data_IF_211298465755
#
_entry.id   IF_211298465755
#
_cell.length_a   1.000
_cell.length_b   1.000
_cell.length_c   1.000
_cell.angle_alpha   90.00
_cell.angle_beta   90.00
_cell.angle_gamma   90.00
#
_symmetry.space_group_name_H-M   'P 1'
#
loop_
_entity.id
_entity.type
_entity.pdbx_description
1 polymer ?
#
# COMPACT_ATOMS: atom_id res chain seq x y z
N UNK A 1 -1.93 4.67 -36.13
CA UNK A 1 -2.18 3.94 -35.14
C UNK A 1 -2.15 2.41 -34.98
N UNK A 2 -1.22 1.64 -34.24
CA UNK A 2 -0.65 0.27 -34.64
C UNK A 2 -2.24 -0.29 -33.88
N UNK A 3 -3.21 -1.31 -34.25
CA UNK A 3 -4.03 -2.24 -33.95
C UNK A 3 -3.32 -3.07 -33.31
N UNK A 4 -3.44 -2.99 -32.23
CA UNK A 4 -3.17 -4.37 -31.24
C UNK A 4 -3.97 -5.96 -31.65
N UNK A 5 -5.32 -5.52 -31.61
CA UNK A 5 -6.23 -6.59 -32.13
C UNK A 5 -7.04 -6.27 -33.36
N UNK A 6 -7.41 -6.71 -34.19
CA UNK A 6 -8.30 -7.00 -35.32
C UNK A 6 -9.84 -6.81 -35.00
N UNK A 7 -10.01 -6.16 -34.82
CA UNK A 7 -11.80 -6.18 -34.80
C UNK A 7 -12.22 -7.98 -34.98
N UNK A 8 -13.41 -8.35 -34.57
CA UNK A 8 -13.56 -9.60 -35.06
C UNK A 8 -12.88 -10.93 -35.20
N UNK A 9 -12.03 -10.61 -34.66
CA UNK A 9 -10.73 -11.66 -35.00
C UNK A 9 -11.23 -12.78 -33.63
N UNK A 10 -10.71 -14.01 -33.99
CA UNK A 10 -11.27 -14.99 -32.87
C UNK A 10 -10.21 -14.16 -31.57
N UNK A 11 -9.13 -14.30 -31.37
CA UNK A 11 -8.65 -13.32 -30.26
C UNK A 11 -9.60 -12.58 -29.69
N UNK A 12 -10.04 -11.46 -30.47
CA UNK A 12 -10.97 -10.32 -29.84
C UNK A 12 -12.12 -11.04 -29.36
N UNK A 13 -12.76 -11.91 -29.86
CA UNK A 13 -13.96 -12.69 -29.68
C UNK A 13 -13.78 -13.18 -27.82
N UNK A 14 -12.25 -14.00 -28.72
CA UNK A 14 -12.20 -14.35 -26.94
C UNK A 14 -11.91 -13.95 -25.95
N UNK A 15 -11.28 -12.74 -26.16
CA UNK A 15 -11.30 -11.88 -24.98
C UNK A 15 -12.54 -11.60 -24.56
N UNK A 16 -13.04 -10.59 -25.70
CA UNK A 16 -14.40 -10.39 -24.98
C UNK A 16 -15.09 -11.35 -24.19
N UNK A 17 -15.23 -12.38 -24.63
CA UNK A 17 -16.28 -13.56 -24.00
C UNK A 17 -15.59 -13.66 -22.51
N UNK A 18 -14.57 -13.67 -22.51
CA UNK A 18 -13.48 -14.19 -21.40
C UNK A 18 -13.89 -12.70 -20.56
N UNK A 19 -13.65 -11.55 -20.99
CA UNK A 19 -13.87 -10.28 -20.11
C UNK A 19 -15.67 -9.61 -19.31
N UNK A 20 -16.33 -10.85 -20.10
CA UNK A 20 -18.21 -10.76 -20.10
C UNK A 20 -18.33 -11.93 -19.63
N UNK A 21 -17.61 -13.08 -18.99
CA UNK A 21 -18.07 -14.33 -18.69
C UNK A 21 -18.35 -14.14 -17.23
N UNK A 22 -19.65 -14.59 -16.89
CA UNK A 22 -20.00 -14.37 -15.57
C UNK A 22 -19.20 -14.87 -14.22
N UNK A 23 -18.36 -15.52 -14.33
CA UNK A 23 -17.44 -15.73 -13.53
C UNK A 23 -16.55 -14.66 -13.39
N UNK A 24 -15.83 -13.97 -14.42
CA UNK A 24 -15.03 -13.41 -14.09
C UNK A 24 -15.75 -11.98 -13.51
N UNK A 25 -16.76 -11.69 -14.18
CA UNK A 25 -17.45 -10.42 -13.51
C UNK A 25 -17.58 -10.71 -11.58
N UNK A 26 -17.73 -12.13 -11.37
CA UNK A 26 -18.27 -12.40 -9.44
C UNK A 26 -16.79 -11.84 -9.07
N UNK A 27 -15.62 -12.42 -10.10
CA UNK A 27 -14.42 -12.47 -9.41
C UNK A 27 -13.73 -10.67 -9.19
N UNK A 28 -14.03 -9.67 -10.27
CA UNK A 28 -13.97 -8.38 -10.26
C UNK A 28 -14.27 -7.58 -8.84
N UNK A 29 -15.96 -8.29 -8.53
CA UNK A 29 -16.20 -7.72 -7.82
C UNK A 29 -15.27 -8.14 -6.52
N UNK A 30 -15.17 -8.83 -6.57
CA UNK A 30 -13.88 -9.04 -5.04
C UNK A 30 -12.97 -8.28 -5.12
N UNK A 31 -12.13 -8.29 -6.21
CA UNK A 31 -10.69 -7.26 -6.34
C UNK A 31 -11.10 -5.77 -6.13
N UNK A 32 -12.19 -5.54 -6.43
CA UNK A 32 -13.00 -4.30 -6.02
C UNK A 32 -12.62 -4.06 -4.16
N UNK A 33 -12.60 -4.82 -3.62
CA UNK A 33 -12.75 -4.69 -2.30
C UNK A 33 -10.81 -4.82 -1.67
N UNK A 34 -10.44 -5.86 -3.06
CA UNK A 34 -9.04 -5.53 -2.81
C UNK A 34 -7.89 -4.58 -2.37
N UNK A 35 -7.32 -4.49 -1.03
CA UNK A 35 -6.90 -3.40 -0.42
C UNK A 35 -5.38 -3.89 -0.55
N UNK A 36 -4.68 -2.94 -1.76
CA UNK A 36 -3.09 -3.64 -2.27
C UNK A 36 -2.24 -3.43 -0.74
N UNK A 37 -1.78 -4.44 0.16
CA UNK A 37 -0.65 -4.54 1.45
C UNK A 37 0.60 -4.00 1.09
N UNK A 38 1.09 -3.70 -0.19
CA UNK A 38 2.34 -3.62 -0.21
C UNK A 38 2.85 -2.20 0.22
N UNK A 39 1.80 -1.43 0.51
CA UNK A 39 2.77 -0.48 1.54
C UNK A 39 2.72 -0.26 2.79
N UNK A 40 2.16 -1.81 3.33
CA UNK A 40 2.24 -1.90 4.79
C UNK A 40 3.36 -2.31 4.44
N UNK A 41 3.23 -3.64 3.86
CA UNK A 41 4.70 -4.67 4.09
C UNK A 41 5.84 -3.70 3.93
N UNK A 42 5.99 -2.77 2.80
CA UNK A 42 7.31 -2.29 2.89
C UNK A 42 7.48 -1.14 4.14
N UNK A 43 6.71 -0.95 4.72
CA UNK A 43 7.05 -0.22 6.01
C UNK A 43 7.19 -0.99 7.09
N UNK A 44 6.72 -2.81 7.01
CA UNK A 44 7.15 -3.46 7.91
C UNK A 44 8.43 -4.10 7.94
N UNK A 45 8.76 -3.98 6.66
CA UNK A 45 10.65 -4.39 5.74
C UNK A 45 11.54 -3.13 6.48
N UNK A 46 11.10 -2.26 6.45
CA UNK A 46 11.42 -0.75 7.19
C UNK A 46 12.07 -1.09 8.55
N UNK A 47 10.93 -0.83 9.21
CA UNK A 47 10.91 -1.29 10.49
C UNK A 47 11.86 -2.46 11.25
N UNK A 48 11.58 -3.64 10.21
CA UNK A 48 12.74 -5.15 10.32
C UNK A 48 14.09 -4.51 10.46
N UNK A 49 14.19 -3.63 9.96
CA UNK A 49 16.19 -2.93 9.20
C UNK A 49 16.27 -2.12 10.89
N UNK A 50 15.60 -1.65 11.53
CA UNK A 50 15.40 -0.88 13.13
C UNK A 50 15.20 -1.58 14.30
N UNK A 51 14.97 -2.68 14.07
CA UNK A 51 14.37 -3.66 14.46
C UNK A 51 14.30 -5.10 14.37
N UNK A 52 15.85 -5.99 14.32
CA UNK A 52 15.81 -7.17 14.14
C UNK A 52 15.67 -8.21 15.07
N UNK A 53 14.65 -8.78 14.65
CA UNK A 53 14.19 -10.19 15.21
C UNK A 53 14.71 -10.95 15.99
N UNK A 54 16.11 -10.77 15.55
CA UNK A 54 17.51 -11.92 16.73
C UNK A 54 17.80 -10.79 17.92
N UNK A 55 17.12 -9.89 18.35
CA UNK A 55 17.65 -9.34 19.28
C UNK A 55 16.11 -8.68 20.41
N UNK A 56 16.82 -8.92 21.48
CA UNK A 56 15.05 -9.00 22.95
C UNK A 56 15.49 -7.21 22.95
N UNK A 57 14.42 -6.35 22.78
CA UNK A 57 14.75 -5.49 23.39
C UNK A 57 13.04 -4.62 24.33
N UNK A 58 14.19 -3.38 25.29
CA UNK A 58 12.65 -3.31 26.75
C UNK A 58 11.91 -2.46 25.71
N UNK A 59 10.45 -2.42 26.20
CA UNK A 59 9.36 -1.39 24.95
C UNK A 59 9.84 -0.41 24.34
N UNK A 60 10.71 0.28 25.45
CA UNK A 60 10.60 1.94 25.12
C UNK A 60 11.90 1.68 24.23
N UNK A 61 12.38 1.50 24.10
CA UNK A 61 13.78 0.63 23.04
C UNK A 61 12.78 0.30 21.53
N UNK A 62 12.06 -0.29 21.51
CA UNK A 62 11.30 -1.54 20.52
C UNK A 62 10.65 0.31 20.00
N UNK A 63 9.70 0.91 21.06
CA UNK A 63 8.93 1.90 20.49
C UNK A 63 9.41 2.86 19.76
N UNK A 64 10.95 3.67 20.17
CA UNK A 64 11.46 4.38 19.63
C UNK A 64 11.88 4.18 18.49
N UNK A 65 12.70 3.01 18.15
CA UNK A 65 13.00 2.41 16.62
C UNK A 65 11.85 2.06 16.07
N UNK A 66 10.81 1.67 16.26
CA UNK A 66 9.63 1.80 15.67
C UNK A 66 9.07 3.53 14.66
N UNK A 67 9.50 4.19 15.65
CA UNK A 67 8.71 5.55 15.37
C UNK A 67 10.47 5.98 14.82
N UNK A 68 11.50 5.82 14.66
CA UNK A 68 12.74 5.65 14.46
C UNK A 68 12.36 5.64 12.47
N UNK A 69 11.82 4.42 12.58
CA UNK A 69 11.74 3.79 10.83
C UNK A 69 10.82 4.31 10.13
N UNK A 70 9.44 4.51 11.21
CA UNK A 70 8.48 5.52 10.18
C UNK A 70 9.04 6.84 9.54
N UNK A 71 9.65 7.65 10.57
CA UNK A 71 9.70 8.75 10.31
C UNK A 71 10.78 8.66 8.97
N UNK A 72 12.12 7.63 8.95
CA UNK A 72 13.23 8.04 7.92
C UNK A 72 12.48 7.12 6.82
N UNK A 73 11.02 5.83 6.80
CA UNK A 73 10.19 5.68 5.55
C UNK A 73 9.55 7.07 4.74
N UNK A 74 8.90 7.79 5.61
CA UNK A 74 8.27 8.74 5.40
C UNK A 74 8.98 9.70 4.30
N UNK A 75 10.75 10.29 5.15
CA UNK A 75 11.30 10.98 4.60
C UNK A 75 11.99 9.79 3.00
N UNK A 76 12.13 9.22 2.75
CA UNK A 76 12.54 8.15 1.60
C UNK A 76 11.37 8.72 0.81
N UNK A 77 9.93 8.92 1.12
CA UNK A 77 9.03 7.95 0.30
C UNK A 77 8.47 10.12 -0.41
N UNK A 78 9.55 11.13 -0.15
CA UNK A 78 8.71 12.56 0.36
C UNK A 78 7.47 12.62 0.24
N UNK A 79 6.97 12.45 1.67
CA UNK A 79 5.61 12.90 1.73
C UNK A 79 5.63 14.33 2.66
N UNK A 80 5.32 15.21 2.25
CA UNK A 80 5.07 16.24 3.29
C UNK A 80 5.12 15.87 4.56
N UNK A 81 5.62 16.63 5.46
CA UNK A 81 5.22 16.87 6.70
C UNK A 81 3.70 17.29 7.12
N UNK A 82 3.38 16.71 7.67
CA UNK A 82 2.15 17.42 7.92
C UNK A 82 2.12 18.35 8.97
N UNK A 83 1.89 19.51 8.82
CA UNK A 83 1.71 20.74 9.80
C UNK A 83 0.45 21.30 10.33
N UNK A 84 0.81 21.78 11.48
CA UNK A 84 -0.51 22.07 12.11
C UNK A 84 -1.05 23.76 11.46
N UNK A 85 -2.00 24.62 12.15
CA UNK A 85 -2.76 25.58 11.65
C UNK A 85 -1.80 26.94 11.84
N UNK A 86 -0.61 26.59 12.58
CA UNK A 86 0.78 27.19 13.13
C UNK A 86 2.08 27.16 12.53
N UNK A 87 1.66 26.33 11.47
CA UNK A 87 3.33 26.26 10.50
C UNK A 87 4.15 25.35 11.43
N UNK A 88 3.69 24.22 12.48
CA UNK A 88 4.59 23.49 13.16
C UNK A 88 4.49 21.75 12.35
N UNK A 89 5.46 21.45 12.17
CA UNK A 89 5.47 20.30 12.46
C UNK A 89 4.77 19.33 13.07
N UNK A 90 3.73 18.37 12.40
CA UNK A 90 3.29 17.54 13.54
C UNK A 90 3.40 16.17 13.77
N UNK A 91 4.29 15.11 14.62
CA UNK A 91 4.53 13.73 14.92
C UNK A 91 3.59 13.10 15.71
N UNK A 92 2.55 13.48 15.21
CA UNK A 92 1.36 12.28 15.98
C UNK A 92 1.03 10.92 14.73
N UNK A 93 1.08 9.77 15.43
CA UNK A 93 0.21 8.77 15.07
C UNK A 93 -1.37 9.03 14.45
N UNK A 94 -2.09 9.14 13.78
CA UNK A 94 -3.48 9.25 13.08
C UNK A 94 -3.92 7.99 13.14
N UNK A 95 -4.52 7.51 14.19
CA UNK A 95 -5.29 6.43 14.03
C UNK A 95 -7.25 7.15 13.81
N UNK A 96 -6.99 6.48 12.59
CA UNK A 96 -8.32 6.48 11.76
C UNK A 96 -9.78 6.33 12.69
N UNK A 97 -10.26 7.42 13.61
CA UNK A 97 -11.54 6.63 14.14
C UNK A 97 -12.45 6.38 13.56
N UNK A 98 -12.85 4.86 13.93
CA UNK A 98 -13.67 4.13 12.93
C UNK A 98 -15.36 5.17 13.12
N UNK A 99 -15.41 5.44 12.04
CA UNK A 99 -17.07 5.82 11.86
C UNK A 99 -17.83 4.70 11.80
#
# INVERSE_FOLDING_TARGET
RKEWLLPNSVAHTELRNTCLSQSFLKTLRNIVNFRHTGSLENVNSDILAYESKRHAYSYEGYKARCQLAVIDHNNHRNRESLWNKEGQVMYYRAYSASS
#
